data_IF_489446098619
#
_entry.id   IF_489446098619
#
_cell.length_a   1.000
_cell.length_b   1.000
_cell.length_c   1.000
_cell.angle_alpha   90.00
_cell.angle_beta   90.00
_cell.angle_gamma   90.00
#
_symmetry.space_group_name_H-M   'P 1'
#
loop_
_entity.id
_entity.type
_entity.pdbx_description
1 polymer ?
#
# COMPACT_ATOMS: atom_id res chain seq x y z
N UNK A 1 1.74 4.33 -27.84
CA UNK A 1 1.31 5.08 -26.82
C UNK A 1 0.09 5.47 -26.59
N UNK A 2 -0.35 5.30 -25.16
CA UNK A 2 -1.66 5.42 -24.48
C UNK A 2 -2.14 6.58 -25.14
N UNK A 3 -3.20 7.32 -25.91
CA UNK A 3 -3.36 8.24 -26.23
C UNK A 3 -4.76 8.95 -25.30
N UNK A 4 -5.45 8.77 -23.69
CA UNK A 4 -6.10 9.25 -23.07
C UNK A 4 -5.57 8.12 -21.82
N UNK A 5 -5.72 9.58 -20.80
CA UNK A 5 -5.85 9.36 -19.27
C UNK A 5 -6.23 8.18 -18.66
N UNK A 6 -7.27 7.60 -19.10
CA UNK A 6 -8.18 6.66 -18.56
C UNK A 6 -7.76 5.45 -19.06
N UNK A 7 -7.06 5.33 -20.32
CA UNK A 7 -6.57 3.78 -20.94
C UNK A 7 -5.25 3.98 -19.89
N UNK A 8 -5.00 4.90 -19.96
CA UNK A 8 -3.43 4.58 -18.99
C UNK A 8 -3.97 4.36 -17.59
N UNK A 9 -4.84 5.10 -16.44
CA UNK A 9 -5.38 4.47 -15.71
C UNK A 9 -5.50 3.06 -15.57
N UNK A 10 -5.96 2.69 -16.38
CA UNK A 10 -6.53 1.24 -16.87
C UNK A 10 -5.98 0.26 -16.86
N UNK A 11 -4.53 0.37 -17.61
CA UNK A 11 -3.66 -0.06 -17.84
C UNK A 11 -2.49 -0.43 -16.59
N UNK A 12 -2.59 0.49 -15.64
CA UNK A 12 -1.64 0.76 -14.24
C UNK A 12 -2.53 -0.22 -13.25
N UNK A 13 -4.08 -0.39 -13.38
CA UNK A 13 -4.53 -1.14 -12.73
C UNK A 13 -4.41 -2.49 -12.86
N UNK A 14 -4.54 -3.45 -14.03
CA UNK A 14 -3.89 -4.62 -14.91
C UNK A 14 -3.38 -4.79 -14.51
N UNK A 15 -2.06 -4.07 -14.68
CA UNK A 15 -0.76 -4.39 -14.12
C UNK A 15 -0.61 -5.74 -12.83
N UNK A 16 -1.14 -4.80 -11.61
CA UNK A 16 -1.89 -5.49 -10.22
C UNK A 16 -2.49 -6.58 -10.21
N UNK A 17 -3.06 -6.90 -11.07
CA UNK A 17 -4.32 -7.68 -11.53
C UNK A 17 -3.73 -9.61 -11.35
N UNK A 18 -2.04 -9.24 -11.74
CA UNK A 18 -1.59 -10.19 -12.16
C UNK A 18 -1.25 -11.14 -10.52
N UNK A 19 -1.45 -12.45 -10.62
CA UNK A 19 -1.47 -13.86 -9.81
C UNK A 19 0.30 -13.78 -9.07
N UNK A 20 1.25 -13.48 -10.52
CA UNK A 20 2.61 -13.71 -10.07
C UNK A 20 3.15 -13.09 -9.57
N UNK A 21 3.72 -13.32 -8.17
CA UNK A 21 4.50 -12.31 -7.10
C UNK A 21 5.26 -11.67 -7.41
N UNK A 22 6.36 -12.77 -8.26
CA UNK A 22 7.38 -12.03 -9.00
C UNK A 22 7.41 -10.42 -9.90
N UNK A 23 6.09 -10.79 -10.76
CA UNK A 23 5.76 -9.35 -11.16
C UNK A 23 4.92 -8.16 -10.21
N UNK A 24 4.22 -8.22 -9.58
CA UNK A 24 3.81 -7.45 -8.61
C UNK A 24 4.65 -6.95 -7.70
N UNK A 25 5.77 -7.91 -7.49
CA UNK A 25 7.45 -7.46 -7.09
C UNK A 25 7.78 -6.15 -7.58
N UNK A 26 8.07 -6.81 -9.15
CA UNK A 26 8.64 -6.00 -10.12
C UNK A 26 8.06 -4.72 -10.28
N UNK A 27 6.60 -4.36 -10.36
CA UNK A 27 5.35 -3.89 -10.57
C UNK A 27 5.81 -3.11 -9.51
N UNK A 28 5.88 -3.11 -8.16
CA UNK A 28 5.64 -1.81 -7.38
C UNK A 28 6.97 -1.36 -7.18
N UNK A 29 8.08 -1.85 -7.33
CA UNK A 29 9.51 -1.99 -7.48
C UNK A 29 9.51 -0.26 -8.52
N UNK A 30 9.18 -0.49 -9.84
CA UNK A 30 9.17 0.95 -10.78
C UNK A 30 8.94 2.33 -9.95
N UNK A 31 8.07 1.92 -8.55
CA UNK A 31 7.35 3.52 -8.09
C UNK A 31 9.02 4.51 -7.59
N UNK A 32 10.14 3.48 -7.48
CA UNK A 32 11.19 3.92 -7.25
C UNK A 32 12.25 4.22 -8.12
N UNK A 33 12.58 2.68 -8.79
CA UNK A 33 13.33 3.23 -10.11
C UNK A 33 12.74 3.51 -11.22
N UNK A 34 11.72 3.96 -11.78
CA UNK A 34 10.81 4.47 -13.21
C UNK A 34 10.65 5.62 -12.88
N UNK A 35 11.70 6.37 -13.62
CA UNK A 35 11.22 7.84 -13.64
C UNK A 35 9.59 8.25 -14.74
N UNK A 36 9.43 7.53 -15.37
CA UNK A 36 8.08 7.07 -16.38
C UNK A 36 6.64 7.16 -15.30
N UNK A 37 6.92 7.00 -14.07
CA UNK A 37 5.77 6.89 -13.18
C UNK A 37 5.71 7.85 -12.56
N UNK A 38 4.50 8.90 -12.89
CA UNK A 38 4.36 10.30 -12.11
C UNK A 38 4.09 10.36 -11.21
N UNK A 39 4.50 11.01 -10.24
CA UNK A 39 4.43 10.99 -8.62
C UNK A 39 2.91 10.59 -8.69
N UNK A 40 2.03 11.55 -9.61
CA UNK A 40 0.17 11.59 -8.95
C UNK A 40 -0.51 10.11 -9.47
N UNK A 41 0.53 8.91 -10.03
CA UNK A 41 0.25 7.66 -10.34
C UNK A 41 0.61 6.60 -9.91
N UNK A 42 1.37 7.43 -8.33
CA UNK A 42 2.46 6.80 -8.09
C UNK A 42 1.23 5.83 -6.92
N UNK A 43 0.49 6.43 -5.87
CA UNK A 43 -0.57 5.68 -5.24
C UNK A 43 -1.50 4.90 -6.13
N UNK A 44 -1.83 5.01 -7.39
CA UNK A 44 -2.65 4.03 -7.83
C UNK A 44 -1.95 2.72 -7.87
N UNK A 45 -0.81 2.91 -8.72
CA UNK A 45 0.40 1.76 -9.07
C UNK A 45 0.40 0.73 -7.61
N UNK A 46 0.24 1.52 -6.55
CA UNK A 46 0.96 1.25 -5.36
C UNK A 46 -0.54 -0.17 -4.59
N UNK A 47 -1.77 0.94 -5.16
CA UNK A 47 -3.08 0.21 -4.32
C UNK A 47 -3.68 -0.94 -4.85
N UNK A 48 -3.02 -0.59 -6.62
CA UNK A 48 -3.19 -2.41 -7.56
C UNK A 48 -2.71 -3.12 -7.31
N UNK A 49 -1.76 -3.00 -6.37
CA UNK A 49 -0.53 -4.00 -5.99
C UNK A 49 -1.40 -4.52 -4.16
N UNK A 50 -1.55 -3.23 -3.79
CA UNK A 50 -2.21 -3.75 -2.43
C UNK A 50 -3.75 -4.38 -2.59
N UNK A 51 -4.55 -3.96 -3.11
CA UNK A 51 -5.53 -5.17 -3.23
C UNK A 51 -5.67 -6.30 -3.83
N UNK A 52 -4.56 -6.73 -4.45
CA UNK A 52 -4.23 -7.99 -4.51
C UNK A 52 -3.91 -9.12 -3.82
N UNK A 53 -4.93 -10.52 -3.29
CA UNK A 53 -4.28 -11.06 -2.71
C UNK A 53 -3.35 -11.86 -1.97
N UNK A 54 -2.08 -12.04 -3.56
CA UNK A 54 -1.00 -11.85 -2.86
C UNK A 54 0.23 -10.73 -2.90
N UNK A 55 -0.55 -9.55 -3.54
CA UNK A 55 0.32 -8.28 -3.57
C UNK A 55 0.09 -7.94 -1.89
N UNK A 56 -0.53 -7.32 -1.44
CA UNK A 56 -0.78 -6.84 0.17
C UNK A 56 0.67 -7.41 0.67
N UNK A 57 0.81 -8.49 0.66
CA UNK A 57 2.07 -8.77 1.41
C UNK A 57 3.27 -7.81 1.11
N UNK A 58 3.47 -8.25 -0.18
CA UNK A 58 4.52 -7.96 -1.29
C UNK A 58 4.49 -5.76 -1.15
N UNK A 59 2.98 -5.57 -1.16
CA UNK A 59 2.92 -3.94 -1.15
C UNK A 59 3.18 -3.13 0.43
N UNK A 60 3.19 -4.02 1.22
CA UNK A 60 3.53 -3.77 2.45
C UNK A 60 5.12 -4.26 3.04
N UNK A 61 5.53 -4.92 2.75
CA UNK A 61 6.79 -5.18 2.51
C UNK A 61 7.82 -4.14 1.77
N UNK A 62 7.20 -3.98 1.00
CA UNK A 62 7.84 -3.08 -0.01
C UNK A 62 7.59 -1.26 0.81
N UNK A 63 6.53 -0.99 0.84
CA UNK A 63 6.63 -0.11 2.24
C UNK A 63 7.70 0.14 3.02
N UNK A 64 7.52 -0.98 3.91
CA UNK A 64 8.17 -0.97 4.97
C UNK A 64 9.91 -0.87 5.01
N UNK A 65 10.29 -2.14 3.69
CA UNK A 65 11.36 -1.75 3.50
C UNK A 65 12.10 -0.56 2.80
N UNK A 66 11.41 0.33 2.27
CA UNK A 66 12.26 1.19 1.29
C UNK A 66 11.04 2.87 1.77
N UNK A 67 10.93 2.63 3.29
CA UNK A 67 10.32 3.62 4.14
C UNK A 67 11.11 4.79 3.56
N UNK A 68 12.29 5.21 4.15
CA UNK A 68 13.25 5.99 3.67
C UNK A 68 13.37 6.93 2.62
N UNK A 69 13.35 5.77 1.48
CA UNK A 69 13.64 5.90 0.13
C UNK A 69 12.52 6.73 -0.57
N UNK A 70 10.94 6.47 0.22
CA UNK A 70 9.67 6.45 -0.29
C UNK A 70 9.22 8.11 0.34
N UNK A 71 10.25 7.99 1.95
CA UNK A 71 9.76 9.66 2.13
C UNK A 71 10.85 10.47 1.40
N UNK A 72 12.24 10.51 1.23
CA UNK A 72 12.91 11.26 0.47
C UNK A 72 12.18 12.03 -1.12
N UNK A 73 11.86 10.79 -1.63
CA UNK A 73 10.85 10.96 -2.98
C UNK A 73 9.55 11.21 -2.92
N UNK A 74 9.03 10.97 -2.32
CA UNK A 74 6.93 11.61 -1.42
C UNK A 74 6.71 12.44 -0.47
N UNK A 75 7.97 12.74 0.26
CA UNK A 75 7.78 13.52 1.38
C UNK A 75 7.70 14.55 2.19
N UNK A 76 7.32 15.14 0.56
CA UNK A 76 7.63 16.98 0.47
C UNK A 76 6.39 17.59 0.44
N UNK A 77 4.84 16.91 1.01
CA UNK A 77 3.71 17.08 1.22
C UNK A 77 3.03 16.76 0.08
N UNK A 78 3.31 15.55 -0.53
CA UNK A 78 2.34 15.03 -1.47
C UNK A 78 1.05 14.03 -0.78
N UNK A 79 0.86 13.97 0.47
CA UNK A 79 0.15 12.74 0.97
C UNK A 79 0.28 11.28 0.38
N UNK A 80 1.11 10.82 -0.37
CA UNK A 80 1.40 9.25 -1.66
C UNK A 80 1.47 8.96 -0.10
N UNK A 81 2.52 9.07 0.24
CA UNK A 81 2.53 7.47 1.52
C UNK A 81 1.57 7.56 2.74
N UNK A 82 0.79 8.30 2.96
CA UNK A 82 -0.40 8.03 3.45
C UNK A 82 -1.46 7.65 2.82
N UNK A 83 -1.73 7.47 1.49
CA UNK A 83 -2.21 7.45 0.59
C UNK A 83 -2.33 5.40 0.70
N UNK A 84 -0.49 5.55 0.35
CA UNK A 84 -0.07 3.93 0.19
C UNK A 84 -0.13 3.57 1.70
N UNK A 85 -0.23 3.71 3.06
CA UNK A 85 -0.72 3.05 4.59
C UNK A 85 -2.18 3.01 4.03
N UNK A 86 -3.16 3.79 3.65
CA UNK A 86 -4.75 3.98 3.61
C UNK A 86 -5.21 2.65 2.69
N UNK A 87 -4.08 2.66 1.66
CA UNK A 87 -4.60 0.98 1.02
C UNK A 87 -4.39 -0.19 1.41
N UNK A 88 -3.60 -0.55 2.42
CA UNK A 88 -3.18 -1.79 2.77
C UNK A 88 -3.98 -1.91 3.90
N UNK A 89 -4.31 -1.01 4.14
CA UNK A 89 -5.94 -1.72 5.74
C UNK A 89 -6.93 -2.15 5.16
N UNK A 90 -7.58 -1.95 4.21
CA UNK A 90 -9.25 -2.79 3.55
C UNK A 90 -8.23 -4.17 3.37
N UNK A 91 -7.30 -4.37 2.82
CA UNK A 91 -7.00 -5.78 2.54
C UNK A 91 -6.32 -6.63 3.83
N UNK A 92 -6.02 -5.97 4.96
CA UNK A 92 -5.24 -7.03 6.19
C UNK A 92 -6.64 -7.06 7.27
N UNK A 93 -6.63 -8.49 7.57
CA UNK A 93 -7.51 -8.78 8.52
C UNK A 93 -7.34 -10.07 9.52
N UNK A 94 -6.11 -10.56 9.46
CA UNK A 94 -5.23 -11.08 10.46
C UNK A 94 -4.79 -10.71 11.68
N UNK A 95 -4.47 -10.90 12.62
CA UNK A 95 -3.52 -10.65 14.05
C UNK A 95 -2.29 -10.24 13.86
N UNK A 96 -1.62 -11.21 12.75
CA UNK A 96 -0.62 -11.14 12.65
C UNK A 96 -0.09 -9.90 11.53
N UNK A 97 -0.72 -9.70 10.53
CA UNK A 97 -0.65 -8.28 9.53
C UNK A 97 -0.68 -6.99 10.67
N UNK A 98 -2.04 -6.71 11.82
CA UNK A 98 -2.06 -5.98 12.82
C UNK A 98 -1.34 -5.52 13.23
N UNK A 99 -0.30 -6.93 14.04
CA UNK A 99 0.82 -6.78 14.95
C UNK A 99 2.26 -5.70 13.72
N UNK A 100 2.20 -6.43 13.27
CA UNK A 100 3.04 -5.99 11.73
C UNK A 100 3.08 -4.86 11.36
N UNK A 101 1.78 -3.89 11.30
CA UNK A 101 1.48 -2.54 10.97
C UNK A 101 1.72 -1.68 12.10
N UNK A 102 1.12 -2.47 13.38
CA UNK A 102 1.79 -1.56 14.75
C UNK A 102 3.23 -1.02 14.65
N UNK A 103 4.02 -2.03 14.90
CA UNK A 103 5.48 -2.46 14.64
C UNK A 103 6.48 -1.54 13.49
N UNK A 104 5.40 -1.74 12.68
CA UNK A 104 5.65 -0.69 11.65
C UNK A 104 5.91 0.90 11.95
N UNK A 105 4.70 1.63 12.19
CA UNK A 105 4.09 2.52 12.81
C UNK A 105 5.52 2.95 13.73
N UNK A 106 5.82 2.06 14.92
CA UNK A 106 6.42 2.55 16.16
C UNK A 106 7.79 2.39 15.65
N UNK A 107 8.34 2.02 14.81
CA UNK A 107 9.54 1.72 14.03
C UNK A 107 10.26 3.08 13.40
N UNK A 108 8.94 4.07 12.93
CA UNK A 108 10.05 4.82 11.95
C UNK A 108 9.59 5.75 13.39
N UNK A 109 11.23 6.33 13.34
CA UNK A 109 11.54 7.65 13.97
C UNK A 109 11.27 9.11 13.63
N UNK A 110 11.34 9.54 12.14
CA UNK A 110 11.02 10.87 11.65
C UNK A 110 9.41 10.33 10.83
N UNK A 111 8.35 11.01 12.03
CA UNK A 111 7.08 11.04 11.33
C UNK A 111 6.89 12.34 10.83
N UNK A 112 6.05 12.28 9.60
CA UNK A 112 5.05 13.49 9.25
C UNK A 112 3.92 13.39 9.58
N UNK A 113 3.53 13.92 10.23
CA UNK A 113 1.85 14.36 10.54
C UNK A 113 0.78 13.80 9.70
N UNK A 114 0.92 13.85 8.61
CA UNK A 114 0.06 13.28 7.78
C UNK A 114 -0.09 11.87 7.74
N UNK A 115 1.02 11.14 7.84
CA UNK A 115 1.71 10.15 7.82
C UNK A 115 1.28 9.16 9.33
N UNK A 116 1.10 9.91 10.11
CA UNK A 116 1.14 9.25 11.45
C UNK A 116 -0.40 9.11 11.58
N UNK A 117 -0.87 10.30 10.87
CA UNK A 117 -2.64 9.77 11.34
C UNK A 117 -2.96 8.88 10.45
N UNK A 118 -2.15 8.34 9.13
CA UNK A 118 -2.98 7.49 8.10
C UNK A 118 -2.60 5.99 8.34
N UNK A 119 -1.53 5.87 9.34
CA UNK A 119 -1.06 4.49 10.09
C UNK A 119 -2.21 4.72 11.19
N UNK A 120 -2.88 5.50 12.05
CA UNK A 120 -3.50 5.39 13.12
C UNK A 120 -4.93 5.11 12.65
N UNK A 121 -5.74 5.35 11.35
CA UNK A 121 -6.58 5.15 10.78
C UNK A 121 -6.55 4.08 9.98
N UNK A 122 -5.17 3.15 9.48
CA UNK A 122 -5.22 2.20 8.90
C UNK A 122 -5.20 1.12 10.07
N UNK A 123 -4.62 0.83 11.64
CA UNK A 123 -4.73 0.52 12.31
C UNK A 123 -6.10 0.41 13.05
N UNK A 124 -6.96 1.08 13.05
CA UNK A 124 -8.20 1.08 13.62
C UNK A 124 -9.15 0.22 12.70
N UNK A 125 -8.96 0.32 11.27
CA UNK A 125 -9.53 -0.67 10.22
C UNK A 125 -8.99 -1.74 9.96
N UNK A 126 -7.77 -2.13 10.38
CA UNK A 126 -7.31 -3.63 10.49
C UNK A 126 -7.98 -4.28 11.52
N UNK A 127 -8.08 -3.64 12.75
CA UNK A 127 -8.78 -3.93 13.95
C UNK A 127 -10.26 -4.60 14.19
N UNK A 128 -10.95 -3.31 13.39
CA UNK A 128 -12.23 -3.60 12.99
C UNK A 128 -12.12 -4.80 12.40
N UNK A 129 -11.20 -4.99 11.16
CA UNK A 129 -11.43 -6.27 10.07
C UNK A 129 -11.04 -7.76 10.81
N UNK A 130 -10.09 -7.40 11.40
CA UNK A 130 -9.47 -8.94 12.11
C UNK A 130 -11.03 -9.15 13.21
N UNK A 131 -11.43 -7.96 14.28
CA UNK A 131 -12.83 -8.33 14.73
C UNK A 131 -13.67 -9.20 14.59
N UNK A 132 -14.17 -8.65 13.15
CA UNK A 132 -14.82 -8.75 11.99
C UNK A 132 -14.70 -10.64 12.11
N UNK A 133 -13.61 -10.74 11.52
CA UNK A 133 -13.02 -12.02 11.09
C UNK A 133 -13.56 -13.23 12.00
N UNK A 134 -12.51 -12.63 13.39
CA UNK A 134 -13.27 -13.84 14.45
C UNK A 134 -14.75 -13.69 15.39
N UNK A 135 -15.57 -12.84 15.15
CA UNK A 135 -16.82 -12.87 15.43
C UNK A 135 -17.94 -13.74 13.99
N UNK A 136 -17.31 -13.77 12.75
CA UNK A 136 -18.44 -14.00 11.80
C UNK A 136 -17.78 -14.88 10.98
N UNK A 137 -16.29 -15.45 10.71
CA UNK A 137 -15.78 -16.27 9.67
C UNK A 137 -16.59 -17.54 10.03
N UNK A 138 -17.23 -18.27 11.03
CA UNK A 138 -17.90 -19.29 11.27
C UNK A 138 -19.12 -19.48 10.72
N UNK A 139 -19.56 -18.37 10.59
CA UNK A 139 -20.92 -18.20 10.30
C UNK A 139 -21.46 -17.77 9.02
N UNK A 140 -20.12 -17.70 8.18
CA UNK A 140 -20.30 -17.37 6.30
C UNK A 140 -19.98 -18.40 5.93
#
# INVERSE_FOLDING_TARGET
ETQTPSEKNMLLDALGCTKLSWLLSRYVKKLLDDPSIRIQDADRVFESVAKNRVGTQIAFDFLRKNWNELLNHYGDGSNILAKMIKALAPHMNTEFQLSELERFKNSIKTNISTTASAFESAIETVKSNVDWMKKNYNQV
#
